data_IF_123246402848
#
_entry.id   IF_123246402848
#
_cell.length_a   1.000
_cell.length_b   1.000
_cell.length_c   1.000
_cell.angle_alpha   90.00
_cell.angle_beta   90.00
_cell.angle_gamma   90.00
#
_symmetry.space_group_name_H-M   'P 1'
#
loop_
_entity.id
_entity.type
_entity.pdbx_description
1 polymer ?
#
# COMPACT_ATOMS: atom_id res chain seq x y z
N UNK A 1 -5.02 13.22 15.16
CA UNK A 1 -4.54 13.62 15.87
C UNK A 1 -5.44 15.09 16.28
N UNK A 2 -5.81 15.61 15.12
CA UNK A 2 -6.14 17.29 15.55
C UNK A 2 -7.89 16.63 15.57
N UNK A 3 -8.42 15.71 14.97
CA UNK A 3 -9.99 15.46 15.07
C UNK A 3 -9.66 14.55 17.07
N UNK A 4 -9.16 13.89 17.47
CA UNK A 4 -8.88 13.79 18.53
C UNK A 4 -9.07 15.01 19.84
N UNK A 5 -7.76 16.07 18.99
CA UNK A 5 -8.07 16.93 20.53
C UNK A 5 -8.84 18.06 19.84
N UNK A 6 -9.88 17.52 19.10
CA UNK A 6 -10.78 18.43 18.86
C UNK A 6 -10.52 20.58 18.37
N UNK A 7 -9.24 19.99 17.73
CA UNK A 7 -8.65 20.74 16.78
C UNK A 7 -8.69 20.99 15.58
N UNK A 8 -7.90 21.91 14.67
CA UNK A 8 -7.66 21.79 13.61
C UNK A 8 -6.13 22.14 13.07
N UNK A 9 -5.65 21.69 12.12
CA UNK A 9 -4.42 21.75 11.64
C UNK A 9 -4.56 22.85 10.12
N UNK A 10 -3.28 23.77 9.95
CA UNK A 10 -3.06 24.59 9.41
C UNK A 10 -1.42 23.51 8.38
N UNK A 11 -1.41 23.17 7.42
CA UNK A 11 -0.33 22.73 7.16
C UNK A 11 0.26 23.32 5.21
N UNK A 12 1.39 23.71 5.56
CA UNK A 12 1.65 23.96 4.01
C UNK A 12 2.49 23.21 3.47
N UNK A 13 2.37 22.68 2.25
CA UNK A 13 3.31 21.82 1.73
C UNK A 13 4.16 22.08 1.17
N UNK A 14 4.71 23.37 0.86
CA UNK A 14 5.90 24.21 0.39
C UNK A 14 6.88 24.08 1.60
N UNK A 15 6.50 23.71 2.63
CA UNK A 15 7.51 23.17 4.20
C UNK A 15 7.55 21.73 4.08
N UNK A 16 7.08 21.08 3.05
CA UNK A 16 7.23 19.51 3.58
C UNK A 16 7.76 18.95 2.75
N UNK A 17 9.08 18.20 3.23
CA UNK A 17 10.36 17.60 2.64
C UNK A 17 10.06 16.41 1.10
N UNK A 18 10.16 16.90 0.06
CA UNK A 18 10.19 15.80 -1.21
C UNK A 18 11.43 15.59 -1.64
N UNK A 19 11.47 14.32 -2.04
CA UNK A 19 12.61 13.88 -3.34
C UNK A 19 12.52 14.01 -4.55
N UNK A 20 11.16 14.47 -4.70
CA UNK A 20 11.03 14.94 -6.19
C UNK A 20 10.45 16.57 -6.31
N UNK A 21 11.29 17.27 -7.48
CA UNK A 21 11.12 18.13 -7.86
C UNK A 21 9.23 18.13 -8.41
N UNK A 22 8.31 19.87 -8.53
CA UNK A 22 7.88 20.22 -9.15
C UNK A 22 6.29 19.26 -8.54
N UNK A 23 6.12 18.60 -8.05
CA UNK A 23 5.06 17.64 -7.01
C UNK A 23 3.80 19.26 -7.30
N UNK A 24 2.55 18.21 -7.52
CA UNK A 24 1.77 18.84 -7.61
C UNK A 24 1.03 18.79 -5.95
N UNK A 25 -0.04 19.49 -5.72
CA UNK A 25 -0.49 19.13 -4.17
C UNK A 25 -1.57 17.67 -4.56
N UNK A 26 -1.47 17.76 -5.25
CA UNK A 26 -2.43 16.12 -5.26
C UNK A 26 -1.22 15.45 -5.13
N UNK A 27 -0.42 15.10 -5.74
CA UNK A 27 0.61 14.13 -5.41
C UNK A 27 1.50 14.53 -3.87
N UNK A 28 1.33 15.28 -3.48
CA UNK A 28 1.75 15.55 -2.05
C UNK A 28 0.81 14.91 -1.07
N UNK A 29 -0.37 14.85 -1.40
CA UNK A 29 -1.29 14.80 -0.78
C UNK A 29 -1.70 12.79 -0.71
N UNK A 30 -1.28 12.30 -1.98
CA UNK A 30 -1.35 10.85 -2.15
C UNK A 30 -0.13 10.29 -2.25
N UNK A 31 1.06 10.96 -1.82
CA UNK A 31 2.44 10.23 -1.57
C UNK A 31 2.67 9.84 -0.29
N UNK A 32 3.10 8.46 -0.16
CA UNK A 32 3.62 7.90 0.99
C UNK A 32 5.26 7.81 0.76
N UNK A 33 6.07 8.08 2.18
CA UNK A 33 7.03 7.88 2.61
C UNK A 33 7.14 7.00 3.76
N UNK A 34 8.26 6.28 3.36
CA UNK A 34 8.25 5.67 4.92
C UNK A 34 9.18 5.91 6.00
N UNK A 35 9.04 5.50 7.21
CA UNK A 35 9.55 6.11 8.56
C UNK A 35 9.22 7.57 8.77
N UNK A 36 8.25 8.32 8.34
CA UNK A 36 7.74 9.63 8.93
C UNK A 36 6.84 9.48 9.98
N UNK A 37 7.71 10.54 11.60
CA UNK A 37 6.78 10.65 12.51
C UNK A 37 6.35 12.32 11.93
N UNK A 38 4.91 12.57 12.22
CA UNK A 38 4.67 14.19 13.10
C UNK A 38 4.36 14.13 14.26
N UNK A 39 5.09 15.08 14.92
CA UNK A 39 4.80 15.61 16.03
C UNK A 39 4.11 16.77 16.07
N UNK A 40 3.49 17.37 17.74
CA UNK A 40 2.75 18.35 18.37
C UNK A 40 3.64 18.86 19.07
N UNK A 41 4.18 20.09 18.79
CA UNK A 41 5.32 20.73 19.82
C UNK A 41 4.97 21.69 20.29
N UNK A 42 5.20 22.54 21.18
CA UNK A 42 4.94 23.97 21.87
C UNK A 42 5.91 24.80 20.94
N UNK A 43 5.48 25.66 20.80
CA UNK A 43 6.47 26.64 20.07
C UNK A 43 8.08 26.81 20.50
N UNK A 44 7.77 27.11 21.85
CA UNK A 44 9.50 27.25 22.74
C UNK A 44 10.09 26.17 22.63
N UNK A 45 9.58 25.19 22.83
CA UNK A 45 10.56 23.37 22.13
C UNK A 45 10.65 23.09 20.77
N UNK A 46 10.33 23.89 19.46
CA UNK A 46 10.56 23.66 18.42
C UNK A 46 12.27 23.30 18.00
N UNK A 47 12.82 24.55 18.67
CA UNK A 47 14.54 24.64 17.94
C UNK A 47 14.99 23.50 18.61
N UNK A 48 14.90 23.05 20.25
CA UNK A 48 15.37 22.17 21.00
C UNK A 48 14.99 20.51 20.18
N UNK A 49 13.67 20.79 19.76
CA UNK A 49 13.75 19.00 19.24
C UNK A 49 14.05 19.16 17.85
N UNK A 50 14.87 20.07 16.76
CA UNK A 50 15.25 19.78 15.67
C UNK A 50 16.73 19.77 15.87
N UNK A 51 16.98 20.52 16.38
CA UNK A 51 18.54 20.11 16.98
C UNK A 51 18.77 18.75 17.84
N UNK A 52 17.61 18.39 18.53
CA UNK A 52 17.80 17.04 19.08
C UNK A 52 17.93 16.25 17.91
N UNK A 53 16.80 16.15 16.62
CA UNK A 53 17.14 14.97 15.66
C UNK A 53 18.23 15.48 14.69
N UNK A 54 18.91 16.49 14.76
CA UNK A 54 19.83 16.87 14.08
C UNK A 54 21.06 16.08 14.29
N UNK A 55 21.23 15.71 15.70
CA UNK A 55 22.38 15.08 16.49
C UNK A 55 22.25 13.78 16.21
N UNK A 56 21.06 13.23 15.50
CA UNK A 56 21.01 12.43 14.98
C UNK A 56 20.71 11.69 13.74
N UNK A 57 21.67 12.74 12.75
CA UNK A 57 21.66 13.02 11.28
C UNK A 57 20.09 12.92 11.19
N UNK A 58 18.95 12.89 11.59
CA UNK A 58 17.57 12.89 11.04
C UNK A 58 17.03 14.45 11.01
N UNK A 59 16.28 14.44 9.92
CA UNK A 59 15.71 15.64 9.55
C UNK A 59 14.52 16.15 9.93
N UNK A 60 14.33 17.16 10.90
CA UNK A 60 12.91 17.77 10.88
C UNK A 60 12.56 18.72 11.05
N UNK A 61 11.28 19.56 10.03
CA UNK A 61 10.86 20.76 9.51
C UNK A 61 9.56 21.09 10.30
N UNK A 62 9.52 22.01 10.82
CA UNK A 62 7.94 22.81 11.01
C UNK A 62 7.39 22.60 9.54
N UNK A 63 6.23 22.27 9.35
CA UNK A 63 5.34 21.79 8.19
C UNK A 63 3.97 22.66 7.89
N UNK A 64 3.44 23.23 9.57
CA UNK A 64 2.51 24.00 9.61
C UNK A 64 2.22 24.15 11.88
N UNK A 65 1.14 24.35 11.91
CA UNK A 65 0.27 24.63 13.14
C UNK A 65 -0.79 24.07 13.58
N UNK A 66 -1.38 23.87 14.40
CA UNK A 66 -2.36 23.33 15.32
C UNK A 66 -3.53 24.40 15.09
N UNK A 67 -4.71 24.70 15.07
CA UNK A 67 -5.52 25.90 15.35
C UNK A 67 -6.75 25.72 15.84
N UNK A 68 -7.61 26.68 16.00
CA UNK A 68 -8.56 26.22 17.00
C UNK A 68 -9.85 25.76 16.31
N UNK A 69 -9.85 25.94 14.76
CA UNK A 69 -10.92 25.68 14.11
C UNK A 69 -10.78 23.65 13.56
N UNK A 70 -12.20 23.35 13.38
CA UNK A 70 -11.87 22.41 13.59
C UNK A 70 -12.18 21.24 12.14
N UNK A 71 -10.79 22.12 11.19
CA UNK A 71 -10.42 21.89 9.80
C UNK A 71 -8.80 21.88 9.69
N UNK A 72 -9.19 21.08 8.64
CA UNK A 72 -7.07 20.89 8.49
C UNK A 72 -7.26 21.68 7.12
N UNK A 73 -6.47 22.48 6.58
CA UNK A 73 -6.80 23.83 5.98
C UNK A 73 -5.19 23.46 5.65
N UNK A 74 -5.06 23.13 4.10
CA UNK A 74 -3.85 23.06 3.21
C UNK A 74 -3.47 24.02 2.01
N UNK A 75 -2.08 24.53 2.65
CA UNK A 75 -1.75 25.74 1.44
C UNK A 75 -0.22 25.06 0.73
N UNK A 76 -0.14 25.62 -0.86
CA UNK A 76 0.36 25.07 -1.57
C UNK A 76 0.93 26.42 -2.73
N UNK A 77 1.74 26.75 -2.87
CA UNK A 77 2.35 28.40 -3.24
C UNK A 77 1.58 29.25 -3.21
N UNK A 78 1.49 29.51 -1.90
CA UNK A 78 0.15 30.41 -0.95
C UNK A 78 -0.96 30.69 -1.27
N UNK A 79 -1.64 29.32 -1.72
CA UNK A 79 -3.36 28.81 -2.08
C UNK A 79 -3.30 28.11 -1.51
N UNK A 80 -4.82 27.91 -0.61
CA UNK A 80 -5.37 26.74 0.17
C UNK A 80 -6.00 26.01 -1.08
N UNK A 81 -5.23 24.84 -1.04
CA UNK A 81 -6.13 23.79 -2.54
C UNK A 81 -6.92 22.60 -1.63
N UNK A 82 -6.67 22.74 -0.32
CA UNK A 82 -7.85 21.81 0.64
C UNK A 82 -7.90 22.64 1.63
N UNK A 83 -9.77 22.14 2.44
CA UNK A 83 -10.14 22.70 3.79
C UNK A 83 -11.14 21.62 3.93
N UNK A 84 -10.88 20.43 4.77
CA UNK A 84 -11.14 19.76 5.22
C UNK A 84 -11.85 19.69 6.41
N UNK A 85 -13.20 19.39 6.88
CA UNK A 85 -13.54 18.90 8.83
C UNK A 85 -12.42 17.74 8.86
N UNK A 86 -12.10 17.65 10.38
CA UNK A 86 -11.45 17.13 11.00
C UNK A 86 -11.91 15.98 10.95
N UNK A 87 -13.38 15.69 11.08
CA UNK A 87 -14.08 14.98 11.53
C UNK A 87 -14.27 13.68 9.85
N UNK A 88 -14.46 14.24 9.30
CA UNK A 88 -14.27 13.89 7.77
C UNK A 88 -13.26 12.84 7.41
N UNK A 89 -12.38 13.34 8.11
CA UNK A 89 -10.81 12.22 7.84
C UNK A 89 -11.10 11.23 8.92
N UNK A 90 -11.65 10.66 10.00
CA UNK A 90 -11.76 10.53 11.14
C UNK A 90 -12.90 9.75 11.07
N UNK A 91 -13.94 10.12 12.15
CA UNK A 91 -15.17 9.49 12.84
C UNK A 91 -16.11 9.40 11.75
N UNK A 92 -16.23 10.22 10.71
CA UNK A 92 -17.26 10.57 10.05
C UNK A 92 -16.84 9.30 8.45
N UNK A 93 -15.47 8.88 8.47
CA UNK A 93 -15.66 7.98 7.41
C UNK A 93 -16.00 6.79 7.04
N UNK A 94 -16.87 6.65 6.03
CA UNK A 94 -17.59 5.39 5.34
C UNK A 94 -16.20 4.11 6.04
N UNK A 95 -17.30 3.66 6.73
CA UNK A 95 -17.31 2.09 7.40
C UNK A 95 -18.11 1.10 6.42
N UNK A 96 -17.52 0.02 5.59
CA UNK A 96 -17.96 -0.71 4.75
C UNK A 96 -17.96 -2.02 5.40
N UNK A 97 -19.26 -2.23 6.26
CA UNK A 97 -19.37 -3.75 6.54
C UNK A 97 -19.96 -4.84 5.57
N UNK A 98 -18.78 -5.72 5.61
CA UNK A 98 -19.23 -6.53 4.32
C UNK A 98 -20.03 -7.87 4.91
N UNK A 99 -20.84 -8.37 4.69
CA UNK A 99 -22.23 -9.29 5.62
C UNK A 99 -21.25 -10.70 5.32
N UNK A 100 -20.94 -11.61 6.19
CA UNK A 100 -20.07 -12.80 6.12
C UNK A 100 -20.83 -13.73 5.22
N UNK A 101 -20.28 -14.10 4.19
CA UNK A 101 -20.76 -15.21 3.25
C UNK A 101 -20.40 -16.36 3.88
N UNK A 102 -21.85 -17.15 4.41
CA UNK A 102 -21.15 -18.45 5.30
C UNK A 102 -20.77 -19.36 4.72
N UNK A 103 -21.58 -19.57 3.24
CA UNK A 103 -21.63 -20.16 2.07
C UNK A 103 -20.71 -20.20 1.20
N UNK A 104 -19.94 -21.30 0.65
CA UNK A 104 -19.22 -20.97 0.06
C UNK A 104 -20.03 -20.75 -1.59
N UNK A 105 -19.76 -19.49 -2.28
CA UNK A 105 -20.30 -19.52 -4.23
C UNK A 105 -20.81 -20.78 -4.75
N UNK A 106 -22.39 -21.15 -5.20
CA UNK A 106 -22.10 -22.36 -6.08
C UNK A 106 -20.90 -22.77 -7.16
N UNK A 107 -20.71 -22.05 -7.50
CA UNK A 107 -19.24 -22.10 -8.42
C UNK A 107 -18.28 -22.92 -7.84
N UNK A 108 -17.84 -22.96 -6.70
CA UNK A 108 -16.59 -23.23 -5.85
C UNK A 108 -17.02 -24.36 -5.03
N UNK A 109 -18.60 -24.68 -4.74
CA UNK A 109 -19.17 -25.91 -4.40
C UNK A 109 -18.98 -27.41 -5.53
N UNK A 110 -19.34 -26.50 -6.66
CA UNK A 110 -19.35 -27.54 -7.79
C UNK A 110 -18.29 -28.03 -7.96
N UNK A 111 -17.02 -27.06 -8.04
CA UNK A 111 -15.77 -27.20 -8.18
C UNK A 111 -14.97 -27.89 -7.30
N UNK A 112 -15.86 -28.25 -6.26
CA UNK A 112 -15.04 -29.10 -4.59
C UNK A 112 -15.52 -30.18 -4.88
N UNK A 113 -16.91 -30.78 -5.33
CA UNK A 113 -17.45 -31.65 -6.11
C UNK A 113 -17.23 -32.56 -6.85
N UNK A 114 -15.91 -32.00 -7.43
CA UNK A 114 -15.84 -32.75 -8.82
C UNK A 114 -15.26 -34.32 -8.32
N UNK A 115 -14.84 -35.00 -9.68
CA UNK A 115 -15.20 -36.74 -9.79
C UNK A 115 -14.05 -36.75 -10.58
N UNK A 116 -12.95 -37.51 -10.54
CA UNK A 116 -12.20 -38.18 -11.75
C UNK A 116 -13.14 -38.39 -12.93
N UNK A 117 -14.00 -38.64 -13.25
CA UNK A 117 -14.86 -38.99 -14.59
C UNK A 117 -15.90 -37.47 -14.52
N UNK A 118 -15.28 -36.60 -14.49
CA UNK A 118 -15.98 -35.50 -14.22
C UNK A 118 -14.78 -34.26 -15.11
N UNK A 119 -13.51 -34.74 -15.32
CA UNK A 119 -12.71 -34.08 -15.27
C UNK A 119 -12.52 -33.71 -17.35
N UNK A 120 -12.47 -32.93 -17.49
CA UNK A 120 -12.42 -32.54 -18.92
C UNK A 120 -11.45 -33.33 -19.71
N UNK A 121 -11.71 -33.96 -20.55
CA UNK A 121 -10.47 -34.81 -21.50
C UNK A 121 -9.62 -33.66 -21.84
N UNK A 122 -8.17 -34.25 -21.73
CA UNK A 122 -6.80 -33.37 -21.67
C UNK A 122 -6.49 -33.22 -22.75
N UNK A 123 -6.53 -32.35 -24.01
CA UNK A 123 -6.30 -31.87 -25.08
C UNK A 123 -4.79 -30.95 -24.96
N UNK A 124 -3.69 -32.18 -25.16
CA UNK A 124 -2.15 -31.67 -24.79
C UNK A 124 -1.93 -30.64 -26.19
N UNK A 125 -2.21 -30.93 -27.60
CA UNK A 125 -1.78 -30.55 -28.28
C UNK A 125 -2.59 -28.44 -28.59
N UNK A 126 -3.68 -28.68 -27.94
CA UNK A 126 -3.96 -27.38 -27.61
C UNK A 126 -3.46 -26.56 -26.50
N UNK A 127 -3.45 -27.42 -25.23
CA UNK A 127 -2.46 -26.72 -24.06
C UNK A 127 -0.66 -26.21 -24.38
N UNK A 128 -0.08 -27.12 -25.05
CA UNK A 128 1.04 -26.98 -25.27
C UNK A 128 1.54 -26.82 -26.96
N UNK A 129 0.58 -25.69 -27.61
CA UNK A 129 0.63 -25.11 -28.79
C UNK A 129 1.22 -26.41 -30.02
N UNK A 130 1.20 -27.52 -29.90
CA UNK A 130 2.38 -28.66 -30.58
C UNK A 130 1.24 -28.55 -31.56
N UNK A 131 2.16 -28.87 -33.01
CA UNK A 131 1.85 -29.40 -34.57
C UNK A 131 1.94 -30.22 -34.69
N UNK A 132 2.35 -31.61 -33.65
CA UNK A 132 2.30 -32.71 -33.53
C UNK A 132 1.60 -33.23 -32.63
N UNK A 133 1.30 -34.58 -32.68
CA UNK A 133 0.05 -35.52 -32.27
C UNK A 133 1.59 -36.43 -30.76
N UNK A 134 2.06 -35.67 -29.82
CA UNK A 134 2.77 -36.23 -28.65
C UNK A 134 1.97 -36.88 -27.79
N UNK A 135 2.54 -37.90 -27.40
CA UNK A 135 2.23 -38.40 -25.67
C UNK A 135 2.74 -37.93 -24.71
N UNK A 136 2.58 -37.32 -23.54
CA UNK A 136 3.90 -37.05 -22.71
C UNK A 136 3.19 -38.18 -21.75
N UNK A 137 3.96 -38.39 -20.80
CA UNK A 137 4.13 -39.16 -19.40
C UNK A 137 3.65 -38.31 -18.32
N UNK A 138 2.78 -38.32 -17.07
CA UNK A 138 2.64 -37.66 -15.95
C UNK A 138 4.08 -37.01 -15.74
N UNK A 139 5.35 -37.65 -15.71
CA UNK A 139 6.10 -37.28 -14.83
C UNK A 139 6.55 -35.56 -15.64
N UNK A 140 6.33 -35.72 -17.35
CA UNK A 140 6.87 -35.02 -18.31
C UNK A 140 5.85 -33.72 -18.10
N UNK A 141 4.59 -33.83 -18.12
CA UNK A 141 3.55 -33.55 -17.95
C UNK A 141 3.94 -32.32 -16.10
N UNK A 142 3.65 -33.06 -15.24
CA UNK A 142 4.68 -32.29 -13.97
C UNK A 142 5.75 -31.37 -13.98
N UNK A 143 6.72 -31.74 -14.77
CA UNK A 143 8.32 -31.65 -15.08
C UNK A 143 7.73 -30.05 -15.78
N UNK A 144 6.69 -29.86 -16.93
CA UNK A 144 6.45 -28.62 -17.74
C UNK A 144 5.82 -27.94 -16.94
N UNK A 145 4.86 -28.16 -15.73
CA UNK A 145 4.14 -27.54 -15.03
C UNK A 145 4.77 -27.02 -14.21
N UNK A 146 5.72 -27.52 -13.37
CA UNK A 146 6.77 -26.82 -12.17
C UNK A 146 8.04 -26.08 -12.77
N UNK A 147 8.06 -26.06 -14.04
CA UNK A 147 8.94 -25.15 -15.03
C UNK A 147 8.18 -23.98 -15.41
N UNK A 148 6.45 -24.23 -15.57
CA UNK A 148 5.50 -22.50 -15.62
C UNK A 148 5.82 -21.40 -14.55
N UNK A 149 6.34 -20.52 -15.49
CA UNK A 149 6.61 -19.04 -14.41
C UNK A 149 5.39 -19.09 -13.25
N UNK A 150 4.27 -19.28 -13.50
CA UNK A 150 3.31 -18.61 -13.03
C UNK A 150 3.21 -20.13 -11.45
N UNK A 151 3.60 -21.07 -11.52
CA UNK A 151 3.53 -21.99 -10.79
C UNK A 151 4.66 -22.26 -9.79
N UNK A 152 5.91 -22.72 -11.26
CA UNK A 152 7.50 -22.17 -10.68
C UNK A 152 7.87 -21.49 -9.08
N UNK A 153 8.46 -22.14 -7.99
CA UNK A 153 9.06 -21.43 -7.29
C UNK A 153 9.69 -19.95 -7.34
N UNK A 154 9.29 -18.82 -6.53
CA UNK A 154 9.75 -17.82 -6.79
C UNK A 154 10.74 -17.50 -5.51
N UNK A 155 11.39 -18.21 -4.99
CA UNK A 155 12.50 -17.73 -4.09
C UNK A 155 13.61 -17.25 -4.46
N UNK A 156 13.81 -17.30 -5.72
CA UNK A 156 14.61 -16.29 -6.02
C UNK A 156 14.83 -14.93 -6.05
N UNK A 157 13.27 -14.98 -6.47
CA UNK A 157 12.69 -13.14 -6.36
C UNK A 157 12.79 -12.62 -5.26
N UNK A 158 12.14 -13.27 -4.05
CA UNK A 158 11.73 -12.82 -3.33
C UNK A 158 12.76 -12.79 -1.85
N UNK A 159 14.11 -13.29 -2.45
CA UNK A 159 15.36 -14.01 -1.88
C UNK A 159 15.81 -12.26 -1.77
N UNK A 160 15.87 -11.72 -3.33
CA UNK A 160 16.90 -10.67 -3.59
C UNK A 160 16.04 -9.29 -2.62
N UNK A 161 15.18 -9.31 -2.63
CA UNK A 161 14.08 -8.30 -1.81
C UNK A 161 14.03 -8.27 -0.32
N UNK A 162 12.92 -9.02 0.23
CA UNK A 162 12.24 -9.39 1.31
C UNK A 162 13.04 -10.01 2.35
N UNK A 163 14.10 -11.03 2.09
CA UNK A 163 14.48 -12.05 3.20
C UNK A 163 15.75 -11.55 3.88
N UNK A 164 16.29 -10.63 3.18
CA UNK A 164 17.96 -9.85 4.04
C UNK A 164 17.77 -8.75 3.79
N UNK A 165 16.78 -7.44 4.63
CA UNK A 165 17.11 -6.25 4.50
C UNK A 165 18.54 -5.90 5.62
N UNK A 166 19.51 -5.85 4.80
CA UNK A 166 20.97 -5.13 5.30
C UNK A 166 21.29 -5.87 6.40
N UNK A 167 21.35 -7.70 5.81
CA UNK A 167 21.74 -8.25 6.18
C UNK A 167 23.38 -8.20 6.64
N UNK A 168 24.33 -7.65 6.85
CA UNK A 168 25.93 -7.93 7.37
C UNK A 168 26.18 -9.39 7.27
#
# INVERSE_FOLDING_TARGET
MAANGKLGISIDLDLVPSREDNMSSYQYLLSESQERMLFVVKEDKVDELIEKFNKWGLYANVIGEVIETKEVIISHKSKIVAQIPTSALSDDTPVNIHNVIKNPPDELLKKWEWKENNLPEINFQKIFSLKEKRSFSYSQIILKLLANPSIASKRWLYQQYDSQVQST
#
